data_IF_254100967323
#
_entry.id   IF_254100967323
#
_cell.length_a   1.000
_cell.length_b   1.000
_cell.length_c   1.000
_cell.angle_alpha   90.00
_cell.angle_beta   90.00
_cell.angle_gamma   90.00
#
_symmetry.space_group_name_H-M   'P 1'
#
loop_
_entity.id
_entity.type
_entity.pdbx_description
1 polymer ?
#
# COMPACT_ATOMS: atom_id res chain seq x y z
N UNK A 1 11.72 -25.36 -25.38
CA UNK A 1 12.27 -24.75 -24.23
C UNK A 1 10.33 -24.34 -24.98
N UNK A 2 9.01 -24.96 -24.47
CA UNK A 2 8.23 -24.22 -24.39
C UNK A 2 7.49 -23.08 -23.99
N UNK A 3 7.38 -22.29 -23.76
CA UNK A 3 7.26 -21.07 -23.05
C UNK A 3 5.49 -20.84 -22.71
N UNK A 4 5.45 -21.37 -21.61
CA UNK A 4 3.71 -21.49 -21.15
C UNK A 4 3.63 -19.57 -21.24
N UNK A 5 2.02 -19.64 -22.16
CA UNK A 5 1.46 -18.49 -22.58
C UNK A 5 1.33 -17.54 -21.07
N UNK A 6 1.51 -16.30 -20.88
CA UNK A 6 1.05 -15.45 -19.64
C UNK A 6 -0.19 -15.47 -19.17
N UNK A 7 -0.81 -15.74 -17.91
CA UNK A 7 -1.97 -15.77 -17.79
C UNK A 7 -1.97 -14.82 -16.53
N UNK A 8 -1.39 -13.92 -17.15
CA UNK A 8 -1.85 -12.00 -16.61
C UNK A 8 -3.04 -11.67 -17.66
N UNK A 9 -3.97 -11.03 -17.02
CA UNK A 9 -4.70 -10.71 -18.21
C UNK A 9 -4.31 -9.32 -18.91
N UNK A 10 -4.57 -9.38 -20.42
CA UNK A 10 -4.54 -8.35 -20.41
C UNK A 10 -5.26 -6.63 -21.17
N UNK A 11 -5.37 -6.13 -19.90
CA UNK A 11 -6.08 -5.42 -19.36
C UNK A 11 -5.21 -4.07 -18.74
N UNK A 12 -5.61 -3.04 -19.06
CA UNK A 12 -5.22 -1.56 -18.90
C UNK A 12 -3.67 -1.88 -17.54
N UNK A 13 -2.52 -2.24 -18.66
CA UNK A 13 -1.06 -2.80 -18.18
C UNK A 13 -0.46 -2.00 -18.03
N UNK A 14 -0.45 -0.83 -17.08
CA UNK A 14 0.22 0.19 -16.53
C UNK A 14 0.23 0.63 -15.57
N UNK A 15 -0.34 0.21 -14.45
CA UNK A 15 -0.67 0.87 -12.91
C UNK A 15 0.10 -0.53 -12.02
N UNK A 16 0.45 -0.20 -10.51
CA UNK A 16 1.23 -0.52 -9.79
C UNK A 16 0.33 -0.60 -9.06
N UNK A 17 0.26 -1.78 -8.64
CA UNK A 17 -0.96 -2.57 -7.54
C UNK A 17 -0.51 -2.30 -5.98
N UNK A 18 -0.75 -1.55 -5.27
CA UNK A 18 -0.36 -1.76 -4.03
C UNK A 18 -1.29 -2.47 -2.46
N UNK A 19 -0.68 -3.61 -2.02
CA UNK A 19 -1.83 -3.64 -0.76
C UNK A 19 -1.26 -4.00 0.64
N UNK A 20 -2.04 -3.88 1.11
CA UNK A 20 -1.64 -3.78 2.71
C UNK A 20 -1.86 -4.69 3.42
N UNK A 21 -0.91 -4.73 4.41
CA UNK A 21 -0.64 -5.85 5.75
C UNK A 21 -0.88 -4.87 7.21
N UNK A 22 -2.25 -5.53 7.81
CA UNK A 22 -2.74 -4.85 8.95
C UNK A 22 -2.32 -6.01 9.93
N UNK A 23 -2.10 -5.50 11.57
CA UNK A 23 -1.83 -6.18 12.06
C UNK A 23 -3.83 -6.22 13.25
N UNK A 24 -3.84 -7.76 13.33
CA UNK A 24 -5.24 -7.46 13.81
C UNK A 24 -5.17 -8.27 15.48
N UNK A 25 -5.20 -7.97 16.24
CA UNK A 25 -4.87 -8.31 17.61
C UNK A 25 -3.32 -9.19 17.61
N UNK A 26 -2.30 -8.75 16.99
CA UNK A 26 -1.51 -10.00 17.64
C UNK A 26 -1.34 -10.87 15.96
N UNK A 27 -2.10 -11.16 14.88
CA UNK A 27 -2.15 -11.49 13.75
C UNK A 27 -1.47 -10.60 12.86
N UNK A 28 -1.32 -10.83 11.53
CA UNK A 28 -0.93 -10.30 10.45
C UNK A 28 -1.51 -10.31 8.96
N UNK A 29 -2.45 -10.05 8.59
CA UNK A 29 -3.18 -10.30 7.42
C UNK A 29 -2.92 -9.57 6.49
N UNK A 30 -3.36 -9.77 5.21
CA UNK A 30 -3.86 -9.04 4.13
C UNK A 30 -4.80 -8.29 4.39
N UNK A 31 -5.01 -6.92 3.89
CA UNK A 31 -6.62 -6.12 3.46
C UNK A 31 -7.25 -6.73 2.64
N UNK A 32 -8.61 -6.98 2.82
CA UNK A 32 -9.38 -6.83 1.85
C UNK A 32 -9.22 -5.65 0.36
N UNK A 33 -9.18 -5.69 -0.55
CA UNK A 33 -9.29 -4.88 -1.22
C UNK A 33 -9.34 -5.12 -2.29
N UNK A 34 -10.21 -4.27 -3.19
CA UNK A 34 -11.25 -3.94 -4.68
C UNK A 34 -9.97 -3.70 -5.96
N UNK A 35 -10.19 -4.57 -6.84
CA UNK A 35 -8.97 -4.57 -7.81
C UNK A 35 -8.75 -3.30 -7.87
N UNK A 36 -10.35 -2.36 -8.33
CA UNK A 36 -10.23 -0.67 -9.19
C UNK A 36 -9.62 -0.01 -8.02
N UNK A 37 -9.19 -0.35 -6.50
CA UNK A 37 -8.99 0.26 -5.44
C UNK A 37 -7.75 0.40 -5.25
N UNK A 38 -6.74 -0.74 -6.19
CA UNK A 38 -5.26 -1.09 -5.62
C UNK A 38 -4.81 -0.06 -5.89
N UNK A 39 -4.98 1.29 -6.49
CA UNK A 39 -4.73 2.21 -6.96
C UNK A 39 -3.15 3.26 -6.04
N UNK A 40 -2.28 3.69 -6.33
CA UNK A 40 -1.33 4.36 -5.41
C UNK A 40 -2.23 5.93 -5.05
N UNK A 41 -2.80 5.96 -5.59
CA UNK A 41 -3.97 7.66 -5.28
C UNK A 41 -4.89 6.95 -4.48
N UNK A 42 -5.35 5.82 -4.42
CA UNK A 42 -6.67 5.64 -3.50
C UNK A 42 -6.05 5.14 -2.44
N UNK A 43 -4.86 3.81 -1.97
CA UNK A 43 -3.88 3.86 -0.95
C UNK A 43 -3.34 5.12 -0.17
N UNK A 44 -3.22 6.24 -1.36
CA UNK A 44 -3.18 7.61 -0.55
C UNK A 44 -4.05 7.91 0.03
N UNK A 45 -4.95 7.78 -0.41
CA UNK A 45 -6.52 8.52 0.25
C UNK A 45 -7.02 7.78 1.58
N UNK A 46 -6.80 6.66 1.11
CA UNK A 46 -7.77 5.44 2.29
C UNK A 46 -6.88 5.77 3.67
N UNK A 47 -5.42 5.90 3.20
CA UNK A 47 -4.79 5.47 4.43
C UNK A 47 -4.91 7.09 5.14
N UNK A 48 -4.80 8.21 4.55
CA UNK A 48 -5.23 9.34 5.16
C UNK A 48 -6.40 9.41 5.77
N UNK A 49 -7.33 8.87 5.28
CA UNK A 49 -8.81 8.65 5.88
C UNK A 49 -8.83 7.89 7.35
N UNK A 50 -7.38 7.18 7.22
CA UNK A 50 -7.81 6.15 8.60
C UNK A 50 -8.52 4.77 8.55
N UNK A 51 -8.70 4.56 7.44
CA UNK A 51 -9.10 2.98 6.75
C UNK A 51 -8.54 1.50 7.35
N UNK A 52 -7.25 1.98 7.15
CA UNK A 52 -6.28 0.99 7.87
C UNK A 52 -5.79 1.41 9.29
N UNK A 53 -6.72 0.68 10.34
CA UNK A 53 -6.64 0.59 11.66
C UNK A 53 -4.81 0.80 12.13
N UNK A 54 -4.36 -0.39 11.59
CA UNK A 54 -2.98 -0.59 12.53
C UNK A 54 -1.80 -0.84 10.23
N UNK A 55 -1.91 -0.45 9.65
CA UNK A 55 -0.69 -1.04 8.62
C UNK A 55 0.47 -1.40 9.13
N UNK A 56 1.15 -2.20 8.59
CA UNK A 56 2.60 -2.60 9.41
C UNK A 56 3.35 -2.87 7.74
N UNK A 57 3.08 -3.43 6.77
CA UNK A 57 3.35 -3.24 5.31
C UNK A 57 2.31 -2.99 3.97
N UNK A 58 3.16 -2.21 3.30
CA UNK A 58 2.54 -1.99 2.36
C UNK A 58 3.57 -2.59 1.13
N UNK A 59 3.15 -3.58 0.33
CA UNK A 59 3.77 -4.55 -1.10
C UNK A 59 3.00 -3.45 -2.43
N UNK A 60 4.12 -3.24 -3.05
CA UNK A 60 3.57 -3.02 -4.47
C UNK A 60 4.10 -3.67 -5.64
N UNK A 61 3.23 -4.04 -6.33
CA UNK A 61 4.16 -4.94 -7.63
C UNK A 61 3.04 -4.42 -8.76
N UNK A 62 3.92 -4.89 -9.88
CA UNK A 62 3.54 -4.58 -11.36
C UNK A 62 3.69 -5.45 -12.14
N UNK A 63 2.64 -6.28 -12.56
CA UNK A 63 2.43 -7.94 -13.50
C UNK A 63 3.19 -7.46 -14.56
N UNK A 64 2.42 -5.82 -14.92
CA UNK A 64 3.68 -5.95 -16.80
C UNK A 64 4.93 -5.30 -16.71
N UNK A 65 5.86 -5.22 -15.48
CA UNK A 65 7.11 -4.74 -15.57
C UNK A 65 7.58 -5.74 -14.97
N UNK A 66 7.32 -6.43 -14.24
CA UNK A 66 7.73 -8.51 -13.56
C UNK A 66 8.07 -7.57 -12.30
N UNK A 67 7.72 -6.88 -12.19
CA UNK A 67 8.72 -6.47 -10.37
C UNK A 67 7.58 -6.44 -9.24
N UNK A 68 8.00 -7.13 -7.91
CA UNK A 68 7.30 -6.49 -6.53
C UNK A 68 7.90 -6.17 -5.15
N UNK A 69 7.83 -4.95 -4.62
CA UNK A 69 8.60 -4.54 -3.35
C UNK A 69 7.77 -4.14 -2.30
N UNK A 70 8.53 -4.35 -1.13
CA UNK A 70 7.70 -3.44 -0.25
C UNK A 70 8.18 -2.13 0.16
N UNK A 71 7.33 -1.11 0.21
CA UNK A 71 7.27 0.13 -0.19
C UNK A 71 6.85 0.76 0.81
N UNK A 72 6.95 -0.09 1.80
CA UNK A 72 6.42 0.33 3.42
C UNK A 72 7.05 1.91 3.92
N UNK A 73 8.42 2.04 3.68
CA UNK A 73 8.86 3.56 4.23
C UNK A 73 9.01 4.54 3.00
N UNK A 74 8.81 4.19 1.64
CA UNK A 74 8.04 5.49 0.46
C UNK A 74 7.02 5.83 1.24
N UNK A 75 5.86 4.82 1.43
CA UNK A 75 4.82 5.62 1.43
C UNK A 75 4.66 6.09 2.86
N UNK A 76 5.55 5.67 3.80
CA UNK A 76 5.11 6.66 5.11
C UNK A 76 6.19 7.79 4.95
N UNK A 77 7.36 7.99 4.06
CA UNK A 77 7.68 9.12 3.97
C UNK A 77 7.08 10.23 3.10
N UNK A 78 6.12 9.71 2.52
CA UNK A 78 4.90 10.75 1.63
C UNK A 78 4.08 11.19 2.48
N UNK A 79 3.61 10.16 3.39
CA UNK A 79 2.75 10.77 4.27
C UNK A 79 3.14 11.92 4.74
N UNK A 80 4.12 11.60 5.58
CA UNK A 80 4.47 12.72 6.38
C UNK A 80 4.88 14.18 5.96
N UNK A 81 5.56 13.80 4.60
CA UNK A 81 5.91 14.86 3.63
C UNK A 81 3.98 15.91 3.51
N UNK A 82 2.75 15.00 3.59
CA UNK A 82 1.96 15.38 3.58
C UNK A 82 0.92 16.19 4.29
N UNK A 83 1.29 15.25 5.64
CA UNK A 83 0.54 15.54 7.20
C UNK A 83 0.97 16.76 7.59
N UNK A 84 1.98 17.62 6.98
CA UNK A 84 2.19 19.44 6.92
C UNK A 84 1.22 19.86 6.93
N UNK A 85 -0.07 19.63 6.09
CA UNK A 85 -0.86 20.42 4.94
C UNK A 85 -2.40 19.92 5.96
N UNK A 86 -2.05 18.92 6.77
CA UNK A 86 -3.45 19.16 7.53
C UNK A 86 -3.14 19.71 8.88
N UNK A 87 -4.38 20.10 8.99
CA UNK A 87 -4.58 20.50 11.29
C UNK A 87 -5.01 19.44 11.89
N UNK A 88 -6.12 18.23 11.22
CA UNK A 88 -5.97 17.25 12.05
C UNK A 88 -5.53 15.72 10.85
N UNK A 89 -5.27 15.21 11.99
CA UNK A 89 -4.66 13.86 11.12
C UNK A 89 -4.84 12.49 12.01
N UNK A 90 -5.65 11.28 11.62
CA UNK A 90 -5.93 10.12 12.02
C UNK A 90 -4.55 9.53 12.93
N UNK A 91 -4.93 9.01 14.28
CA UNK A 91 -3.56 8.52 15.40
C UNK A 91 -3.09 7.03 14.35
N UNK A 92 -3.57 6.38 13.60
CA UNK A 92 -3.44 5.42 12.82
C UNK A 92 -2.33 5.65 12.36
N UNK A 93 -2.67 6.88 11.22
CA UNK A 93 -1.48 7.26 10.63
C UNK A 93 -0.28 7.97 10.56
N UNK A 94 -0.32 8.24 11.79
CA UNK A 94 0.69 9.30 12.85
C UNK A 94 1.76 7.57 13.20
N UNK A 95 0.83 7.03 13.82
CA UNK A 95 1.54 5.96 14.62
C UNK A 95 1.87 4.94 13.36
N UNK A 96 1.86 4.60 12.25
CA UNK A 96 2.14 4.21 10.72
C UNK A 96 3.16 4.63 10.69
N UNK A 97 3.54 5.99 10.72
CA UNK A 97 4.83 6.96 9.86
C UNK A 97 5.68 6.91 10.95
N UNK A 98 5.63 6.81 12.15
CA UNK A 98 6.63 6.68 13.45
C UNK A 98 7.09 4.81 13.24
N UNK A 99 6.31 4.16 12.92
CA UNK A 99 6.60 2.91 13.02
C UNK A 99 7.70 2.50 11.34
N UNK A 100 7.33 2.82 10.41
CA UNK A 100 8.09 2.88 9.79
C UNK A 100 9.48 3.63 9.62
N UNK A 101 9.04 5.00 10.07
CA UNK A 101 10.94 5.77 10.83
C UNK A 101 11.88 4.98 11.46
N UNK A 102 11.27 3.84 11.67
CA UNK A 102 12.01 3.07 12.83
C UNK A 102 12.71 1.65 12.26
N UNK A 103 12.50 1.48 10.91
CA UNK A 103 12.88 0.35 10.43
C UNK A 103 14.23 -0.04 9.29
#
# INVERSE_FOLDING_TARGET
MSRSPSIAPHVAADQDVYLVVEEFAGRRAWCETAEEDTGRATLMRDLMDGLYEDPTRIVAFNTTEGWSRDVTVEIADELRRRLVEFDEVAACVLKFVERAASR
#
